data_IF_775122735382
#
_entry.id   IF_775122735382
#
_cell.length_a   1.000
_cell.length_b   1.000
_cell.length_c   1.000
_cell.angle_alpha   90.00
_cell.angle_beta   90.00
_cell.angle_gamma   90.00
#
_symmetry.space_group_name_H-M   'P 1'
#
loop_
_entity.id
_entity.type
_entity.pdbx_description
1 polymer ?
#
# COMPACT_ATOMS: atom_id res chain seq x y z
N UNK A 1 -51.44 25.12 16.44
CA UNK A 1 -50.49 24.87 14.89
C UNK A 1 -49.28 23.66 15.30
N UNK A 2 -49.56 22.66 15.66
CA UNK A 2 -48.57 21.89 16.06
C UNK A 2 -47.53 21.73 14.91
N UNK A 3 -46.20 21.54 14.96
CA UNK A 3 -45.74 21.56 13.78
C UNK A 3 -45.86 20.30 13.17
N UNK A 4 -45.97 20.08 11.63
CA UNK A 4 -46.25 18.86 11.10
C UNK A 4 -45.21 17.63 11.48
N UNK A 5 -44.76 16.98 12.15
CA UNK A 5 -44.08 16.14 12.83
C UNK A 5 -43.33 15.62 11.53
N UNK A 6 -44.38 15.11 10.68
CA UNK A 6 -43.89 14.24 9.53
C UNK A 6 -42.82 15.05 8.72
N UNK A 7 -43.22 16.15 8.20
CA UNK A 7 -42.36 17.00 7.51
C UNK A 7 -41.27 17.71 7.83
N UNK A 8 -41.09 17.48 9.07
CA UNK A 8 -39.56 18.06 10.17
C UNK A 8 -38.99 16.47 10.33
N UNK A 9 -39.02 15.44 10.02
CA UNK A 9 -38.63 14.37 9.72
C UNK A 9 -38.09 14.06 8.64
N UNK A 10 -39.16 14.65 7.46
CA UNK A 10 -38.49 14.17 6.01
C UNK A 10 -37.13 15.52 6.03
N UNK A 11 -38.00 16.47 6.31
CA UNK A 11 -37.23 17.51 5.82
C UNK A 11 -35.31 17.21 6.41
N UNK A 12 -35.10 16.80 7.62
CA UNK A 12 -33.97 16.57 8.31
C UNK A 12 -33.14 15.49 7.75
N UNK A 13 -34.06 14.45 7.07
CA UNK A 13 -33.24 13.36 6.77
C UNK A 13 -33.08 13.61 5.23
N UNK A 14 -33.83 14.38 4.48
CA UNK A 14 -33.61 14.69 3.61
C UNK A 14 -32.17 15.83 3.15
N UNK A 15 -32.03 16.07 4.16
CA UNK A 15 -31.02 17.40 4.38
C UNK A 15 -29.47 16.60 4.89
N UNK A 16 -29.97 15.75 5.87
CA UNK A 16 -28.61 14.45 5.76
C UNK A 16 -28.13 13.53 4.77
N UNK A 17 -29.05 13.08 3.93
CA UNK A 17 -29.03 12.41 2.58
C UNK A 17 -28.42 12.98 1.42
N UNK A 18 -28.70 14.39 1.42
CA UNK A 18 -27.72 14.96 0.48
C UNK A 18 -26.80 15.26 1.01
N UNK A 19 -26.46 15.54 1.81
CA UNK A 19 -24.88 16.09 2.53
C UNK A 19 -23.96 14.72 2.61
N UNK A 20 -24.70 13.35 2.58
CA UNK A 20 -23.85 12.27 3.05
C UNK A 20 -23.86 11.99 1.43
N UNK A 21 -24.39 12.15 0.08
CA UNK A 21 -24.48 11.67 -0.99
C UNK A 21 -25.49 10.46 -1.36
N UNK A 22 -25.98 10.35 -0.77
CA UNK A 22 -27.40 8.94 -0.79
C UNK A 22 -28.60 9.37 -1.26
N UNK A 23 -28.84 8.47 -2.66
CA UNK A 23 -29.62 8.73 -3.55
C UNK A 23 -31.52 8.69 -2.89
N UNK A 24 -31.74 9.72 -3.70
CA UNK A 24 -33.33 9.99 -3.23
C UNK A 24 -33.88 8.99 -3.15
N UNK A 25 -33.91 7.94 -4.43
CA UNK A 25 -35.01 6.69 -4.45
C UNK A 25 -34.35 6.15 -3.05
N UNK A 26 -33.36 5.46 -2.60
CA UNK A 26 -32.79 5.03 -2.03
C UNK A 26 -33.01 5.39 -0.90
N UNK A 27 -33.23 6.75 -0.17
CA UNK A 27 -33.73 7.38 0.90
C UNK A 27 -35.33 6.63 1.03
N UNK A 28 -35.88 7.00 0.41
CA UNK A 28 -37.84 6.82 0.09
C UNK A 28 -37.71 5.43 0.32
N UNK A 29 -37.03 4.40 0.01
CA UNK A 29 -36.77 2.92 0.29
C UNK A 29 -36.53 2.80 1.88
N UNK A 30 -36.02 3.19 2.17
CA UNK A 30 -35.42 3.07 3.96
C UNK A 30 -36.51 3.97 4.50
N UNK A 31 -37.12 4.58 4.36
CA UNK A 31 -38.15 5.40 4.43
C UNK A 31 -39.46 4.72 5.37
N UNK A 32 -39.91 3.98 3.85
CA UNK A 32 -40.68 3.52 3.93
C UNK A 32 -40.68 1.33 5.00
N UNK A 33 -39.23 1.45 4.94
CA UNK A 33 -39.19 0.38 5.32
C UNK A 33 -39.41 0.01 7.10
N UNK A 34 -38.34 1.46 7.49
CA UNK A 34 -38.68 1.80 8.93
C UNK A 34 -40.33 2.05 8.98
N UNK A 35 -41.30 2.68 8.60
CA UNK A 35 -42.41 2.71 8.77
C UNK A 35 -43.15 1.82 8.43
N UNK A 36 -43.20 0.51 8.05
CA UNK A 36 -43.03 -0.97 7.54
C UNK A 36 -43.00 -1.61 8.93
N UNK A 37 -41.85 -1.59 9.90
CA UNK A 37 -41.02 -1.71 10.47
C UNK A 37 -41.66 -1.19 12.31
N UNK A 38 -42.64 -0.38 11.72
CA UNK A 38 -42.80 0.53 13.23
C UNK A 38 -44.29 0.01 12.93
N UNK A 39 -45.21 0.01 12.12
CA UNK A 39 -46.83 -0.64 11.87
C UNK A 39 -46.57 -2.21 12.76
N UNK A 40 -45.93 -2.94 11.86
CA UNK A 40 -45.54 -4.76 12.56
C UNK A 40 -45.33 -4.34 13.76
N UNK A 41 -44.76 -3.33 14.77
CA UNK A 41 -44.37 -3.42 15.72
C UNK A 41 -45.93 -2.90 16.46
N UNK A 42 -46.38 -2.44 15.87
CA UNK A 42 -47.98 -1.93 16.63
C UNK A 42 -49.24 -2.94 16.44
N UNK A 43 -48.89 -3.33 15.24
CA UNK A 43 -50.20 -4.17 14.63
C UNK A 43 -49.88 -5.80 14.31
N UNK A 44 -48.91 -6.06 15.16
CA UNK A 44 -48.44 -7.08 14.32
C UNK A 44 -48.40 -8.00 13.22
N UNK A 45 -48.76 -7.02 12.39
CA UNK A 45 -48.76 -7.32 10.54
C UNK A 45 -48.43 -5.51 10.35
N UNK A 46 -47.89 -6.11 8.93
CA UNK A 46 -48.45 -4.69 7.54
C UNK A 46 -48.98 -4.95 6.59
N UNK A 47 -49.25 -5.50 6.27
CA UNK A 47 -49.98 -6.63 5.19
C UNK A 47 -51.84 -5.52 4.94
N UNK A 48 -52.10 -5.08 5.56
CA UNK A 48 -53.43 -4.12 5.59
C UNK A 48 -53.00 -2.50 5.89
N UNK A 49 -51.64 -2.36 5.50
CA UNK A 49 -51.39 -0.52 5.38
C UNK A 49 -50.50 -0.34 4.20
N UNK A 50 -50.92 0.83 3.64
CA UNK A 50 -50.17 1.39 2.62
C UNK A 50 -49.39 2.72 2.96
N UNK A 51 -47.58 2.73 3.10
CA UNK A 51 -47.22 3.79 3.06
C UNK A 51 -46.59 4.44 1.66
N UNK A 52 -47.47 6.01 1.77
CA UNK A 52 -46.76 5.96 0.62
C UNK A 52 -46.52 7.89 0.79
N UNK A 53 -45.07 7.97 0.40
CA UNK A 53 -43.84 8.71 0.54
C UNK A 53 -44.21 9.49 -0.60
N UNK A 54 -44.15 10.85 -0.15
CA UNK A 54 -44.25 12.13 -1.45
C UNK A 54 -42.71 12.89 -0.87
N UNK A 55 -41.67 12.40 -2.13
CA UNK A 55 -40.46 13.52 -1.78
C UNK A 55 -40.74 14.82 -2.06
N UNK A 56 -41.31 15.18 -3.28
CA UNK A 56 -41.54 16.62 -3.00
C UNK A 56 -42.24 17.66 -2.37
N UNK A 57 -43.36 16.63 -1.71
CA UNK A 57 -43.72 17.75 -0.74
C UNK A 57 -43.29 17.12 0.48
N UNK A 58 -42.16 16.39 0.90
CA UNK A 58 -42.10 15.91 2.08
C UNK A 58 -43.20 15.01 3.34
N UNK A 59 -44.24 14.72 2.64
CA UNK A 59 -45.15 13.80 3.18
C UNK A 59 -45.15 13.03 3.23
N UNK A 60 -45.39 12.09 4.44
CA UNK A 60 -45.65 10.54 4.65
C UNK A 60 -47.27 10.77 4.90
N UNK A 61 -48.00 9.92 4.60
CA UNK A 61 -49.38 9.09 4.55
C UNK A 61 -49.06 7.60 4.61
N UNK A 62 -49.86 7.26 6.05
CA UNK A 62 -49.67 5.87 6.09
C UNK A 62 -51.57 5.49 6.32
N UNK A 63 -51.69 4.63 5.10
CA UNK A 63 -53.21 4.22 5.11
C UNK A 63 -53.80 3.18 5.57
N UNK A 64 -54.52 2.65 6.59
CA UNK A 64 -55.08 1.63 6.88
C UNK A 64 -56.10 0.95 5.43
N UNK A 65 -55.73 0.30 5.32
CA UNK A 65 -56.79 -0.85 4.42
C UNK A 65 -57.42 -2.02 4.93
N UNK A 66 -58.57 -1.38 4.89
CA UNK A 66 -59.39 -2.68 5.39
C UNK A 66 -60.52 -3.40 4.43
N UNK A 67 -60.69 -4.62 4.23
CA UNK A 67 -61.93 -5.28 3.30
C UNK A 67 -63.33 -5.11 4.28
N UNK A 68 -64.20 -5.03 3.66
CA UNK A 68 -65.64 -4.88 4.35
C UNK A 68 -66.31 -5.86 4.58
N UNK A 69 -65.86 -6.66 5.26
CA UNK A 69 -67.09 -7.84 5.51
C UNK A 69 -68.24 -7.80 6.30
N UNK A 70 -69.24 -9.24 6.29
CA UNK A 70 -70.46 -8.78 6.98
C UNK A 70 -70.21 -9.15 8.56
N UNK A 71 -70.42 -8.82 9.26
CA UNK A 71 -69.82 -8.85 10.96
C UNK A 71 -69.75 -10.46 11.22
N UNK A 72 -70.83 -11.21 10.71
CA UNK A 72 -70.34 -13.26 10.94
C UNK A 72 -69.07 -13.19 10.57
N UNK A 73 -68.42 -12.94 9.51
CA UNK A 73 -66.92 -13.17 8.62
C UNK A 73 -66.08 -12.38 9.55
N UNK A 74 -66.26 -11.56 9.98
CA UNK A 74 -64.87 -10.50 10.71
C UNK A 74 -63.92 -11.83 11.26
N UNK A 75 -62.78 -11.96 10.79
CA UNK A 75 -62.03 -13.38 11.46
C UNK A 75 -60.50 -12.72 11.60
N UNK A 76 -60.42 -11.58 10.64
CA UNK A 76 -59.09 -10.53 10.87
C UNK A 76 -59.27 -8.86 11.19
N UNK A 77 -59.20 -8.70 12.85
CA UNK A 77 -59.52 -7.24 13.72
C UNK A 77 -58.55 -6.40 12.59
N UNK A 78 -57.25 -6.76 12.00
CA UNK A 78 -56.28 -5.41 11.14
C UNK A 78 -56.83 -5.53 9.51
N UNK A 79 -56.62 -6.53 8.91
CA UNK A 79 -57.34 -6.64 7.82
C UNK A 79 -58.95 -6.29 7.24
N UNK A 80 -59.75 -6.59 8.08
CA UNK A 80 -61.06 -6.61 7.89
C UNK A 80 -61.58 -5.41 8.99
N UNK A 81 -63.03 -5.11 8.50
CA UNK A 81 -64.23 -4.44 9.15
C UNK A 81 -65.22 -4.95 9.16
N UNK A 82 -65.98 -4.68 9.81
CA UNK A 82 -67.34 -4.89 9.39
C UNK A 82 -68.13 -3.69 9.14
N UNK A 83 -69.32 -4.16 8.21
CA UNK A 83 -69.88 -3.36 7.43
C UNK A 83 -70.56 -2.08 8.02
N UNK A 84 -71.03 -2.63 9.79
CA UNK A 84 -71.47 -1.88 10.66
C UNK A 84 -70.82 -0.38 10.88
N UNK A 85 -69.42 -0.87 11.12
CA UNK A 85 -68.55 -0.02 11.89
C UNK A 85 -67.55 0.91 10.26
N UNK A 86 -67.81 0.25 9.21
CA UNK A 86 -67.35 1.01 8.02
C UNK A 86 -68.33 2.27 7.33
N UNK A 87 -69.96 1.57 7.59
CA UNK A 87 -71.08 2.87 7.13
C UNK A 87 -70.82 3.99 8.27
N UNK A 88 -70.44 4.09 9.44
CA UNK A 88 -70.03 5.14 10.10
C UNK A 88 -68.92 6.17 9.97
N UNK A 89 -68.00 5.35 8.95
CA UNK A 89 -67.14 6.36 8.38
C UNK A 89 -67.20 6.69 6.93
N UNK A 90 -67.65 5.62 5.89
CA UNK A 90 -68.35 6.36 4.78
C UNK A 90 -69.75 5.70 4.67
N UNK A 91 -71.12 6.07 4.54
CA UNK A 91 -72.12 5.60 4.50
C UNK A 91 -72.50 5.22 2.96
N UNK A 92 -71.48 5.46 2.62
CA UNK A 92 -71.97 5.08 0.96
C UNK A 92 -70.64 3.60 0.72
N UNK A 93 -70.16 3.18 1.48
CA UNK A 93 -69.22 2.21 1.22
C UNK A 93 -70.25 0.38 0.85
N UNK A 94 -70.04 -0.19 0.25
CA UNK A 94 -70.30 -1.75 0.08
C UNK A 94 -69.99 -2.83 0.88
N UNK A 95 -70.07 -3.97 0.40
CA UNK A 95 -69.85 -5.05 1.14
C UNK A 95 -68.50 -4.89 0.24
N UNK A 96 -67.17 -5.82 1.08
CA UNK A 96 -66.26 -6.02 0.30
C UNK A 96 -65.17 -5.26 -0.59
N UNK A 97 -65.54 -3.64 -0.67
CA UNK A 97 -65.06 -2.66 -0.69
C UNK A 97 -64.10 -2.29 0.52
N UNK A 98 -63.15 -1.85 -0.23
CA UNK A 98 -61.72 -1.28 0.30
C UNK A 98 -62.04 -0.02 1.53
N UNK A 99 -61.51 -0.01 2.64
CA UNK A 99 -62.25 1.31 3.45
C UNK A 99 -60.35 2.02 3.66
N UNK A 100 -59.74 2.61 3.34
CA UNK A 100 -58.72 3.41 3.14
C UNK A 100 -58.87 4.54 4.61
N UNK A 101 -57.78 4.21 5.37
CA UNK A 101 -58.04 5.11 6.46
C UNK A 101 -56.84 6.04 6.97
N UNK A 102 -56.65 7.45 7.31
CA UNK A 102 -55.58 7.58 7.47
C UNK A 102 -54.77 7.58 8.81
N UNK A 103 -54.18 6.74 8.89
CA UNK A 103 -53.48 6.90 10.31
C UNK A 103 -52.57 7.58 10.91
N UNK A 104 -52.85 8.81 11.87
CA UNK A 104 -51.74 9.50 11.84
C UNK A 104 -50.21 8.86 12.87
N UNK A 105 -49.20 9.40 12.21
CA UNK A 105 -47.91 8.75 13.15
C UNK A 105 -47.89 9.10 14.72
N UNK A 106 -48.46 10.02 14.78
CA UNK A 106 -48.26 10.47 16.29
C UNK A 106 -49.56 9.44 17.27
N UNK A 107 -50.29 8.39 16.81
CA UNK A 107 -50.94 7.91 17.03
C UNK A 107 -50.22 6.23 17.75
N UNK A 108 -48.76 6.42 17.19
CA UNK A 108 -48.23 5.45 17.41
C UNK A 108 -47.45 5.71 18.58
N UNK A 109 -47.51 6.68 19.39
CA UNK A 109 -46.70 6.82 20.37
C UNK A 109 -45.05 6.99 20.12
N UNK A 110 -45.07 8.16 21.05
CA UNK A 110 -43.42 8.72 21.20
C UNK A 110 -42.16 7.69 21.28
N UNK A 111 -42.42 6.53 22.04
CA UNK A 111 -41.45 5.21 21.15
C UNK A 111 -41.37 4.78 20.41
N UNK A 112 -42.19 4.50 19.23
CA UNK A 112 -42.30 3.86 18.41
C UNK A 112 -41.68 5.29 17.36
N UNK A 113 -41.86 6.63 17.68
CA UNK A 113 -41.46 7.22 16.64
C UNK A 113 -39.69 7.70 17.12
N UNK A 114 -39.57 7.33 18.04
CA UNK A 114 -38.03 7.39 18.56
C UNK A 114 -37.38 6.57 17.75
N UNK A 115 -37.76 5.14 17.82
CA UNK A 115 -37.02 4.28 17.25
C UNK A 115 -37.23 4.63 15.94
N UNK A 116 -37.78 4.79 15.11
CA UNK A 116 -38.02 4.73 14.06
C UNK A 116 -36.91 6.26 13.48
N UNK A 117 -36.43 6.93 14.27
CA UNK A 117 -35.49 8.25 13.99
C UNK A 117 -34.25 7.23 14.16
N UNK A 118 -34.35 6.25 15.73
CA UNK A 118 -33.05 5.86 15.45
C UNK A 118 -32.46 4.54 14.83
N UNK A 119 -33.75 3.71 13.99
CA UNK A 119 -33.51 3.05 12.69
C UNK A 119 -33.24 3.82 11.74
N UNK A 120 -33.67 4.67 11.58
CA UNK A 120 -32.99 5.41 10.29
C UNK A 120 -31.74 6.10 10.17
N UNK A 121 -31.33 6.79 11.24
CA UNK A 121 -30.21 6.97 11.68
C UNK A 121 -28.73 5.70 11.77
N UNK A 122 -29.56 4.83 11.93
CA UNK A 122 -28.65 3.80 11.63
C UNK A 122 -28.50 2.85 10.46
N UNK A 123 -29.55 3.19 9.44
CA UNK A 123 -29.18 3.02 8.52
C UNK A 123 -28.45 3.77 7.48
N UNK A 124 -28.96 4.91 7.54
CA UNK A 124 -27.93 5.87 6.97
C UNK A 124 -26.76 6.00 6.91
N UNK A 125 -26.21 5.48 8.34
CA UNK A 125 -24.53 5.13 8.97
C UNK A 125 -24.12 4.10 8.03
N UNK A 126 -25.74 3.36 7.68
CA UNK A 126 -24.79 1.86 7.33
C UNK A 126 -24.46 2.21 5.91
N UNK A 127 -25.49 2.57 5.12
CA UNK A 127 -25.04 2.87 3.71
C UNK A 127 -23.68 4.07 3.70
N UNK A 128 -23.44 5.00 4.61
CA UNK A 128 -22.23 5.57 4.09
C UNK A 128 -21.20 4.98 4.61
N UNK A 129 -21.09 3.89 5.25
CA UNK A 129 -20.36 2.87 5.52
C UNK A 129 -19.81 2.06 4.03
N UNK A 130 -21.10 1.87 3.04
CA UNK A 130 -21.02 0.80 1.75
C UNK A 130 -20.59 1.58 0.86
N UNK A 131 -20.90 2.92 0.73
CA UNK A 131 -20.25 4.00 -0.37
C UNK A 131 -19.37 4.25 -0.13
N UNK A 132 -18.51 4.48 1.51
CA UNK A 132 -17.18 4.65 1.83
C UNK A 132 -15.87 3.43 1.51
N UNK A 133 -16.57 2.16 1.61
CA UNK A 133 -16.01 1.15 1.47
C UNK A 133 -15.75 0.71 -0.44
N UNK A 134 -17.13 0.88 -1.15
CA UNK A 134 -17.01 1.08 -2.47
C UNK A 134 -16.19 2.03 -3.25
N UNK A 135 -16.06 3.35 -2.75
CA UNK A 135 -15.55 4.74 -2.97
C UNK A 135 -14.08 4.25 -2.88
N UNK A 136 -13.58 3.85 -1.65
CA UNK A 136 -11.75 3.46 -1.51
C UNK A 136 -11.43 2.29 -1.91
N UNK A 137 -12.28 1.64 -2.54
CA UNK A 137 -11.91 0.11 -3.09
C UNK A 137 -11.39 0.20 -4.22
N UNK A 138 -12.27 1.31 -5.16
CA UNK A 138 -11.76 2.01 -6.40
C UNK A 138 -10.72 2.45 -7.07
N UNK A 139 -10.41 3.56 -5.69
CA UNK A 139 -9.21 4.05 -5.57
C UNK A 139 -8.25 3.22 -5.27
N UNK A 140 -8.13 2.27 -5.25
CA UNK A 140 -6.75 1.80 -4.51
C UNK A 140 -5.79 1.59 -5.40
N UNK A 141 -4.88 2.03 -5.49
CA UNK A 141 -3.46 2.53 -6.16
C UNK A 141 -3.79 4.05 -6.31
N UNK A 142 -4.72 4.97 -5.96
CA UNK A 142 -4.70 6.35 -6.38
C UNK A 142 -3.71 7.41 -4.99
N UNK A 143 -3.22 8.28 -5.53
CA UNK A 143 -2.57 8.75 -4.65
C UNK A 143 -3.72 9.91 -4.43
N UNK A 144 -3.76 9.93 -2.87
CA UNK A 144 -4.78 11.02 -2.19
C UNK A 144 -3.59 12.00 -1.54
N UNK A 145 -4.72 13.36 -1.36
CA UNK A 145 -4.45 14.90 -0.45
C UNK A 145 -5.33 14.82 0.71
N UNK A 146 -4.79 14.55 1.89
CA UNK A 146 -5.38 14.90 2.57
C UNK A 146 -4.91 15.32 4.00
N UNK A 147 -5.93 15.94 4.95
CA UNK A 147 -5.21 16.66 6.25
C UNK A 147 -4.75 15.84 7.27
N UNK A 148 -3.78 15.66 7.63
CA UNK A 148 -3.49 14.84 9.50
C UNK A 148 -4.52 15.78 10.64
N UNK A 149 -5.31 14.89 10.56
CA UNK A 149 -6.09 15.48 12.31
C UNK A 149 -5.40 15.14 13.65
N UNK A 150 -5.02 13.39 13.72
CA UNK A 150 -4.65 13.06 14.58
C UNK A 150 -3.23 12.69 14.49
N UNK A 151 -2.42 12.45 15.46
CA UNK A 151 -1.04 11.24 15.63
C UNK A 151 -1.55 10.53 17.05
N UNK A 152 -1.68 9.22 16.71
CA UNK A 152 -2.34 8.14 17.92
C UNK A 152 -0.62 8.10 18.44
N UNK A 153 -0.79 7.44 20.17
CA UNK A 153 0.40 7.26 21.18
C UNK A 153 1.35 6.14 20.29
N UNK A 154 0.27 5.13 19.56
CA UNK A 154 1.31 4.04 18.90
C UNK A 154 1.92 4.69 17.41
N UNK A 155 1.79 6.14 17.22
CA UNK A 155 2.62 6.70 15.69
C UNK A 155 1.63 6.92 14.83
N UNK A 156 0.28 5.62 14.99
CA UNK A 156 -0.59 5.97 13.37
C UNK A 156 -0.51 7.52 13.34
N UNK A 157 -1.10 7.57 12.18
CA UNK A 157 -1.28 8.95 11.34
C UNK A 157 -2.98 8.34 11.11
N UNK A 158 -3.73 9.59 11.79
CA UNK A 158 -5.38 9.56 10.80
C UNK A 158 -5.21 11.05 10.56
N UNK A 159 -5.70 10.89 9.01
CA UNK A 159 -5.73 11.84 8.05
C UNK A 159 -7.11 11.87 7.31
N UNK A 160 -7.82 13.33 7.36
CA UNK A 160 -8.89 13.68 6.68
C UNK A 160 -8.72 13.30 5.18
N UNK A 161 -9.53 13.16 4.71
CA UNK A 161 -10.01 13.42 3.19
C UNK A 161 -11.18 13.23 2.72
N UNK A 162 -11.87 14.35 2.09
CA UNK A 162 -13.33 14.85 2.22
C UNK A 162 -14.45 14.39 3.06
N UNK A 163 -13.69 14.44 4.22
CA UNK A 163 -15.15 13.96 5.07
C UNK A 163 -14.37 12.27 6.26
N UNK A 164 -13.91 11.81 5.06
CA UNK A 164 -13.48 10.61 5.88
C UNK A 164 -11.90 10.42 5.86
N UNK A 165 -12.04 9.49 7.08
CA UNK A 165 -11.05 9.36 7.94
C UNK A 165 -10.47 7.92 6.97
N UNK A 166 -9.12 8.41 7.35
CA UNK A 166 -7.94 7.70 6.57
C UNK A 166 -6.70 7.35 7.81
N UNK A 167 -6.08 5.90 7.78
CA UNK A 167 -5.07 5.28 8.33
C UNK A 167 -3.85 5.27 7.52
N UNK A 168 -2.96 6.05 8.34
CA UNK A 168 -1.77 5.76 7.68
C UNK A 168 -0.96 5.22 8.89
N UNK A 169 -0.64 3.52 9.11
CA UNK A 169 -0.17 3.08 9.93
C UNK A 169 1.14 3.25 10.13
N UNK A 170 2.00 2.88 11.34
CA UNK A 170 3.75 3.13 11.09
C UNK A 170 4.31 2.25 10.62
N UNK A 171 4.26 1.49 10.32
CA UNK A 171 4.97 0.69 8.97
C UNK A 171 4.84 1.17 8.22
N UNK A 172 3.56 1.91 7.36
CA UNK A 172 3.57 2.13 5.94
C UNK A 172 4.13 3.77 5.81
N UNK A 173 4.77 4.47 6.71
CA UNK A 173 5.14 5.89 6.97
C UNK A 173 6.64 5.73 6.71
N UNK A 174 7.21 6.52 5.90
CA UNK A 174 9.03 6.80 5.61
C UNK A 174 9.38 7.22 6.99
N UNK A 175 10.26 6.63 7.26
CA UNK A 175 11.30 6.82 8.91
C UNK A 175 11.44 8.42 9.09
N UNK A 176 11.58 8.49 8.02
CA UNK A 176 12.16 10.24 8.29
C UNK A 176 11.12 11.51 8.16
N UNK A 177 9.87 10.98 8.27
CA UNK A 177 8.63 11.46 8.11
C UNK A 177 8.25 11.81 9.77
N UNK A 178 7.70 13.57 9.47
CA UNK A 178 7.68 14.44 10.66
C UNK A 178 6.14 14.94 10.79
N UNK A 179 5.13 14.56 10.95
CA UNK A 179 3.45 15.16 10.74
C UNK A 179 2.97 15.37 11.92
N UNK A 180 2.44 16.70 11.76
CA UNK A 180 2.14 16.84 13.40
C UNK A 180 0.10 17.49 12.69
N UNK A 181 -0.71 17.52 13.67
CA UNK A 181 -2.13 17.73 13.24
C UNK A 181 -2.00 19.33 12.57
N UNK A 182 -2.94 19.46 11.56
CA UNK A 182 -2.71 20.18 10.73
C UNK A 182 -1.91 20.29 9.06
N UNK A 183 -0.77 19.37 9.19
CA UNK A 183 -0.43 19.44 7.83
C UNK A 183 -1.07 18.58 6.69
N UNK A 184 -0.30 18.96 5.60
CA UNK A 184 -1.24 18.15 4.60
C UNK A 184 -0.36 16.58 3.91
N UNK A 185 -0.40 16.07 3.86
CA UNK A 185 0.07 14.47 3.34
C UNK A 185 -0.74 14.08 1.89
N UNK A 186 0.37 13.86 1.30
CA UNK A 186 -0.18 12.59 -0.14
C UNK A 186 0.24 10.84 0.43
N UNK A 187 -0.36 10.36 0.05
CA UNK A 187 -0.25 9.18 0.32
C UNK A 187 -0.93 8.24 -0.93
N UNK A 188 -0.51 7.32 -1.18
CA UNK A 188 -1.25 5.96 -1.79
C UNK A 188 -2.53 5.46 -1.32
N UNK A 189 -3.67 4.95 -1.79
CA UNK A 189 -4.55 4.34 -0.93
C UNK A 189 -3.90 2.60 -1.31
N UNK A 190 -3.39 1.91 -0.44
CA UNK A 190 -3.49 0.57 -0.28
C UNK A 190 -4.27 -0.78 -0.11
N UNK A 191 -4.98 -0.03 0.20
CA UNK A 191 -6.72 -0.96 0.75
C UNK A 191 -8.14 -1.08 1.66
N UNK A 192 -8.81 -1.30 1.24
CA UNK A 192 -9.99 -0.58 2.47
C UNK A 192 -10.25 -2.23 3.06
N UNK A 193 -10.11 -2.08 4.37
CA UNK A 193 -11.07 -3.49 5.41
C UNK A 193 -11.99 -3.02 6.18
N UNK A 194 -12.68 -4.06 6.10
CA UNK A 194 -13.83 -3.96 7.37
C UNK A 194 -13.31 -4.31 8.75
N UNK A 195 -13.27 -3.29 9.54
CA UNK A 195 -12.94 -3.54 11.12
C UNK A 195 -13.93 -3.41 12.14
N UNK A 196 -14.90 -4.09 12.38
CA UNK A 196 -16.12 -3.99 13.65
C UNK A 196 -17.28 -3.20 12.71
N UNK A 197 -16.87 -4.00 11.52
CA UNK A 197 -18.48 -3.11 11.02
C UNK A 197 -17.84 -1.55 10.34
N UNK A 198 -17.03 -1.52 10.60
CA UNK A 198 -16.50 -0.11 9.94
C UNK A 198 -15.46 -0.12 8.80
N UNK A 199 -15.54 0.64 7.56
CA UNK A 199 -14.59 0.68 6.82
C UNK A 199 -13.39 1.40 7.17
N UNK A 200 -11.96 0.74 7.15
CA UNK A 200 -10.65 1.19 7.71
C UNK A 200 -10.38 1.39 6.01
N UNK A 201 -10.02 2.62 5.61
CA UNK A 201 -9.03 2.30 4.31
C UNK A 201 -7.29 2.98 4.73
N UNK A 202 -6.53 1.84 4.36
CA UNK A 202 -5.09 2.25 4.31
C UNK A 202 -4.12 3.14 3.43
N UNK A 203 -4.01 3.80 4.31
CA UNK A 203 -3.02 4.72 3.22
C UNK A 203 -1.34 4.45 3.48
N UNK A 204 -0.27 4.60 2.00
CA UNK A 204 0.80 3.93 2.55
C UNK A 204 1.91 5.17 2.03
N UNK A 205 3.07 5.61 2.44
CA UNK A 205 3.82 5.79 1.71
C UNK A 205 5.34 5.16 1.09
N UNK A 206 5.11 4.33 2.13
CA UNK A 206 6.58 3.11 1.74
C UNK A 206 6.02 2.34 0.63
N UNK A 207 4.97 1.87 0.03
CA UNK A 207 4.23 1.29 -1.19
C UNK A 207 5.51 1.48 -2.59
N UNK A 208 5.77 0.63 -3.35
CA UNK A 208 6.77 1.10 -4.21
C UNK A 208 5.21 1.68 -5.15
N UNK A 209 4.16 1.40 -5.30
CA UNK A 209 3.18 2.01 -5.84
C UNK A 209 3.11 3.30 -5.86
N UNK A 210 3.08 3.96 -4.70
CA UNK A 210 3.40 5.62 -4.55
C UNK A 210 4.80 6.05 -4.52
N UNK A 211 5.40 5.31 -5.31
CA UNK A 211 6.88 5.95 -5.95
C UNK A 211 6.43 5.65 -7.45
N UNK A 212 5.27 4.70 -7.81
CA UNK A 212 5.23 4.94 -9.43
C UNK A 212 4.34 5.97 -9.82
N UNK A 213 2.87 5.79 -8.71
CA UNK A 213 2.16 6.93 -8.67
C UNK A 213 2.49 8.52 -9.11
N UNK A 214 3.59 8.68 -8.46
CA UNK A 214 4.52 9.91 -8.15
C UNK A 214 5.21 10.08 -9.83
N UNK A 215 5.86 9.12 -10.13
CA UNK A 215 6.24 8.80 -11.69
C UNK A 215 5.03 9.45 -12.84
N UNK A 216 3.87 8.99 -12.32
CA UNK A 216 3.18 9.24 -13.51
C UNK A 216 2.55 10.61 -13.36
N UNK A 217 2.53 11.36 -11.75
CA UNK A 217 2.24 12.78 -11.66
C UNK A 217 3.04 13.53 -12.53
N UNK A 218 4.54 13.40 -12.14
CA UNK A 218 5.50 14.38 -12.63
C UNK A 218 6.36 14.38 -13.71
N UNK A 219 6.16 13.05 -14.73
CA UNK A 219 6.59 12.45 -15.29
C UNK A 219 5.50 12.51 -16.99
N UNK A 220 5.19 13.26 -18.01
CA UNK A 220 4.11 13.32 -18.47
C UNK A 220 4.26 11.72 -19.79
N UNK A 221 5.60 11.58 -19.96
CA UNK A 221 5.76 10.65 -21.07
C UNK A 221 5.20 9.19 -19.90
N UNK A 222 5.62 9.19 -18.93
CA UNK A 222 5.27 7.84 -17.70
C UNK A 222 3.64 7.95 -18.10
N UNK A 223 2.84 8.91 -18.26
CA UNK A 223 1.76 9.48 -17.41
C UNK A 223 0.78 9.09 -18.98
N UNK A 224 1.51 9.54 -20.36
CA UNK A 224 0.66 9.03 -21.60
C UNK A 224 1.35 7.78 -21.99
N UNK A 225 1.62 6.91 -20.99
CA UNK A 225 2.40 5.52 -21.85
C UNK A 225 3.45 5.21 -22.67
N UNK A 226 3.97 6.57 -22.80
CA UNK A 226 5.38 6.49 -23.85
C UNK A 226 6.88 5.77 -23.47
N UNK A 227 6.57 5.82 -21.60
CA UNK A 227 7.28 5.46 -21.32
C UNK A 227 6.90 4.33 -19.92
N UNK A 228 7.36 3.15 -20.29
CA UNK A 228 6.75 2.19 -18.71
C UNK A 228 8.02 1.93 -17.35
N UNK A 229 7.41 1.80 -16.56
CA UNK A 229 8.16 1.80 -15.11
C UNK A 229 7.73 0.05 -15.47
N UNK A 230 8.94 -0.35 -15.81
CA UNK A 230 8.66 -2.25 -15.69
C UNK A 230 9.32 -2.74 -14.22
N UNK A 231 10.21 -2.35 -13.59
CA UNK A 231 10.35 -2.83 -12.30
C UNK A 231 10.54 -1.55 -11.61
N UNK A 232 10.20 -1.61 -10.00
CA UNK A 232 10.55 -1.19 -8.86
C UNK A 232 11.03 -1.53 -7.92
N UNK A 233 11.97 -1.23 -6.84
CA UNK A 233 12.62 -1.75 -5.82
C UNK A 233 12.88 -0.41 -4.83
N UNK A 234 12.43 -0.74 -3.83
CA UNK A 234 12.44 0.01 -2.72
C UNK A 234 12.79 0.14 -1.56
N UNK A 235 13.34 1.17 -0.95
CA UNK A 235 13.75 1.12 0.70
C UNK A 235 13.21 2.25 1.10
N UNK A 236 12.45 2.53 1.54
CA UNK A 236 11.10 3.67 1.83
C UNK A 236 12.30 4.66 2.57
N UNK A 237 12.86 6.12 2.15
CA UNK A 237 13.18 6.89 2.65
C UNK A 237 15.24 6.75 2.53
N UNK A 238 15.08 5.48 2.10
CA UNK A 238 16.72 5.68 1.76
C UNK A 238 16.57 5.86 0.09
N UNK A 239 16.47 4.65 -0.46
CA UNK A 239 16.83 4.60 -2.02
C UNK A 239 16.29 3.39 -2.74
N UNK A 240 15.72 3.91 -3.95
CA UNK A 240 14.93 3.53 -4.80
C UNK A 240 15.74 2.84 -6.18
N UNK A 241 15.29 2.20 -7.14
CA UNK A 241 15.69 1.29 -8.11
C UNK A 241 14.50 1.39 -9.28
N UNK A 242 14.32 2.28 -10.35
CA UNK A 242 13.39 2.18 -10.83
C UNK A 242 13.81 1.77 -12.75
N UNK A 243 13.34 0.66 -12.99
CA UNK A 243 13.78 0.04 -14.20
C UNK A 243 12.73 0.55 -15.34
N UNK A 244 13.21 1.58 -16.25
CA UNK A 244 12.25 1.92 -16.88
C UNK A 244 12.60 1.93 -18.67
N UNK A 245 11.30 1.95 -19.38
CA UNK A 245 12.00 1.45 -20.83
C UNK A 245 10.71 2.42 -21.58
N UNK A 246 11.11 2.62 -22.78
CA UNK A 246 10.48 3.85 -24.06
C UNK A 246 10.02 3.18 -24.76
N UNK A 247 8.45 2.87 -25.44
CA UNK A 247 7.84 2.45 -26.32
C UNK A 247 8.74 3.09 -28.00
N UNK A 248 9.00 4.38 -27.69
CA UNK A 248 9.88 5.77 -28.52
C UNK A 248 11.09 5.52 -29.27
N UNK A 249 11.71 4.42 -29.58
CA UNK A 249 13.11 4.52 -30.14
C UNK A 249 14.04 5.63 -29.98
N UNK A 250 13.26 7.12 -30.32
CA UNK A 250 13.35 8.03 -30.55
C UNK A 250 13.44 8.89 -29.09
N UNK A 251 13.34 8.42 -27.92
CA UNK A 251 12.67 8.79 -26.69
C UNK A 251 13.80 8.38 -25.61
N UNK A 252 14.99 8.81 -24.89
CA UNK A 252 15.29 8.06 -23.94
C UNK A 252 14.76 8.52 -22.14
N UNK A 253 14.38 7.12 -22.31
CA UNK A 253 13.37 6.89 -20.96
C UNK A 253 13.98 7.66 -19.88
N UNK A 254 15.34 7.41 -19.51
CA UNK A 254 16.16 7.62 -17.99
C UNK A 254 16.68 9.67 -18.28
N UNK A 255 16.86 10.30 -19.88
CA UNK A 255 16.63 11.54 -19.77
C UNK A 255 15.32 12.14 -19.32
N UNK A 256 14.15 11.41 -20.46
CA UNK A 256 12.64 12.08 -19.72
C UNK A 256 12.26 11.61 -18.34
N UNK A 257 12.60 10.79 -17.81
CA UNK A 257 12.60 11.02 -16.01
C UNK A 257 13.27 11.53 -15.08
N UNK A 258 14.35 11.78 -15.37
CA UNK A 258 15.44 12.53 -14.45
C UNK A 258 15.01 13.94 -15.25
N UNK A 259 14.91 14.46 -16.13
CA UNK A 259 14.50 15.64 -17.20
C UNK A 259 15.99 16.61 -16.49
N UNK A 260 16.05 18.05 -17.39
CA UNK A 260 17.10 18.76 -17.39
C UNK A 260 17.20 19.31 -16.21
N UNK A 261 18.62 18.86 -16.12
CA UNK A 261 19.51 19.20 -14.65
C UNK A 261 18.71 18.46 -13.35
N UNK A 262 17.96 17.04 -13.39
CA UNK A 262 17.80 16.36 -12.49
C UNK A 262 16.17 17.20 -11.93
N UNK A 263 15.50 18.18 -12.69
CA UNK A 263 14.20 18.98 -11.95
C UNK A 263 12.68 17.94 -11.48
N UNK A 264 13.14 17.15 -12.65
CA UNK A 264 11.63 16.30 -12.69
C UNK A 264 11.76 15.44 -11.40
N UNK A 265 13.07 14.58 -11.31
CA UNK A 265 13.55 13.56 -10.33
C UNK A 265 13.65 13.76 -8.88
N UNK A 266 13.95 15.13 -9.26
CA UNK A 266 13.78 16.32 -7.69
C UNK A 266 12.86 16.08 -7.43
N UNK A 267 11.55 16.45 -8.06
CA UNK A 267 10.24 17.04 -7.51
C UNK A 267 10.11 15.69 -6.64
N UNK A 268 10.61 14.23 -7.00
CA UNK A 268 9.79 13.19 -6.55
C UNK A 268 10.51 12.94 -5.30
N UNK A 269 12.26 13.02 -5.29
CA UNK A 269 13.13 12.84 -4.37
C UNK A 269 12.80 13.37 -3.09
N UNK A 270 12.26 14.58 -2.85
CA UNK A 270 11.87 16.22 -2.34
C UNK A 270 10.53 15.57 -1.63
N UNK A 271 9.93 14.82 -2.16
CA UNK A 271 8.33 14.57 -2.04
C UNK A 271 8.34 13.34 -1.13
N UNK A 272 9.94 12.14 -0.91
CA UNK A 272 10.06 10.87 -0.54
C UNK A 272 10.87 11.11 1.00
N UNK A 273 10.98 12.50 1.37
CA UNK A 273 11.99 12.81 2.30
C UNK A 273 13.54 12.74 1.54
N UNK A 274 13.92 13.65 0.49
CA UNK A 274 15.39 12.90 0.20
C UNK A 274 15.81 11.30 -0.23
N UNK A 275 14.75 10.66 -0.69
CA UNK A 275 15.12 9.12 -0.83
C UNK A 275 15.64 9.37 -2.00
N UNK A 276 17.03 8.45 -2.58
CA UNK A 276 17.83 8.70 -3.27
C UNK A 276 17.33 7.97 -4.60
N UNK A 277 16.74 8.28 -5.70
CA UNK A 277 16.39 7.40 -7.05
C UNK A 277 17.07 7.11 -8.25
N UNK A 278 17.65 5.96 -8.31
CA UNK A 278 18.08 5.60 -9.65
C UNK A 278 16.76 5.17 -10.30
N UNK A 279 17.17 5.85 -11.70
CA UNK A 279 16.32 5.21 -12.86
C UNK A 279 17.21 4.49 -14.09
N UNK A 280 17.38 3.63 -14.32
CA UNK A 280 17.69 2.60 -15.12
C UNK A 280 16.86 2.38 -16.05
N UNK A 281 17.76 2.20 -17.49
CA UNK A 281 16.84 1.92 -18.97
C UNK A 281 16.87 0.08 -18.70
N UNK A 282 15.90 -0.01 -18.76
CA UNK A 282 15.38 -1.77 -18.92
C UNK A 282 15.80 -2.30 -20.02
N UNK A 283 16.65 -3.64 -19.90
CA UNK A 283 16.65 -4.32 -20.93
C UNK A 283 16.32 -6.02 -20.64
N UNK A 284 16.30 -7.12 -21.73
CA UNK A 284 15.84 -7.93 -21.68
C UNK A 284 16.97 -8.91 -21.62
N UNK A 285 18.32 -8.68 -21.63
CA UNK A 285 19.33 -9.17 -21.52
C UNK A 285 19.73 -8.93 -19.80
N UNK A 286 19.43 -10.47 -19.65
CA UNK A 286 19.81 -10.53 -18.01
C UNK A 286 20.75 -9.71 -17.53
N UNK A 287 22.19 -10.16 -18.24
CA UNK A 287 23.76 -9.61 -17.65
C UNK A 287 23.80 -8.27 -17.61
N UNK A 288 23.20 -7.49 -18.67
CA UNK A 288 23.29 -5.81 -18.56
C UNK A 288 22.48 -5.54 -18.19
N UNK A 289 20.76 -6.01 -17.79
CA UNK A 289 19.96 -5.67 -16.92
C UNK A 289 21.02 -5.64 -15.08
N UNK A 290 21.88 -6.66 -14.90
CA UNK A 290 21.78 -6.66 -13.69
C UNK A 290 23.53 -5.76 -13.59
N UNK A 291 24.04 -5.66 -14.46
CA UNK A 291 25.47 -4.65 -14.53
C UNK A 291 24.84 -3.09 -14.30
N UNK A 292 23.75 -3.10 -15.37
CA UNK A 292 22.69 -1.42 -14.87
C UNK A 292 22.04 -1.14 -13.72
N UNK A 293 21.50 -2.37 -12.69
CA UNK A 293 20.99 -2.52 -11.73
C UNK A 293 22.11 -2.08 -10.31
N UNK A 294 23.35 -2.83 -10.67
CA UNK A 294 24.27 -2.42 -9.87
C UNK A 294 24.99 -0.87 -9.60
N UNK A 295 24.32 -0.28 -10.70
CA UNK A 295 24.85 1.63 -10.55
C UNK A 295 24.56 1.90 -9.27
N UNK A 296 25.69 3.07 -9.00
CA UNK A 296 26.65 3.46 -9.69
C UNK A 296 28.19 2.94 -9.52
N UNK A 297 28.03 1.71 -9.15
CA UNK A 297 29.07 0.79 -9.28
C UNK A 297 29.66 0.26 -10.82
N UNK A 298 30.73 0.36 -11.24
CA UNK A 298 31.00 -0.27 -12.21
C UNK A 298 31.80 -1.49 -12.28
N UNK A 299 30.79 -2.47 -13.47
CA UNK A 299 30.95 -4.16 -13.71
C UNK A 299 31.68 -4.10 -14.32
N UNK A 300 32.68 -5.47 -13.76
CA UNK A 300 33.72 -5.95 -15.09
C UNK A 300 32.71 -7.31 -15.46
N UNK A 301 32.40 -8.29 -15.29
CA UNK A 301 32.14 -9.49 -15.80
C UNK A 301 30.44 -9.62 -14.45
N UNK A 302 29.79 -10.20 -15.27
CA UNK A 302 28.33 -11.05 -14.89
C UNK A 302 28.61 -12.23 -15.06
N UNK A 303 28.32 -13.43 -14.16
CA UNK A 303 28.15 -14.66 -14.47
C UNK A 303 26.72 -15.12 -13.99
N UNK A 304 26.01 -15.68 -14.62
CA UNK A 304 24.43 -16.07 -14.31
C UNK A 304 24.45 -17.33 -14.32
N UNK A 305 24.08 -18.18 -12.58
CA UNK A 305 23.82 -19.65 -12.79
C UNK A 305 22.75 -20.38 -13.80
N UNK A 306 22.54 -21.46 -13.84
CA UNK A 306 22.17 -22.30 -15.10
C UNK A 306 20.38 -21.80 -14.52
N UNK A 307 20.50 -22.25 -13.57
CA UNK A 307 18.81 -22.12 -13.05
C UNK A 307 18.18 -20.43 -13.02
N UNK A 308 19.57 -19.69 -13.37
CA UNK A 308 19.21 -17.95 -13.31
C UNK A 308 19.13 -17.45 -12.22
N UNK A 309 18.65 -18.06 -10.99
CA UNK A 309 18.83 -17.56 -9.54
C UNK A 309 19.56 -16.67 -9.07
N UNK A 310 20.99 -16.99 -9.10
CA UNK A 310 22.07 -16.02 -8.92
C UNK A 310 22.75 -16.12 -9.67
N UNK A 311 23.54 -14.68 -9.18
CA UNK A 311 24.57 -14.31 -10.14
C UNK A 311 25.65 -13.62 -9.58
N UNK A 312 27.18 -14.27 -10.02
CA UNK A 312 28.24 -13.91 -9.73
C UNK A 312 28.71 -12.84 -9.79
N UNK A 313 29.54 -11.36 -9.87
CA UNK A 313 29.27 -10.11 -10.27
C UNK A 313 31.06 -9.83 -9.59
N UNK A 314 31.76 -10.00 -10.64
CA UNK A 314 33.23 -9.33 -10.49
C UNK A 314 33.29 -7.81 -10.60
N UNK A 315 34.23 -7.40 -9.45
CA UNK A 315 34.17 -5.92 -9.58
C UNK A 315 35.27 -5.30 -9.16
N UNK A 316 36.06 -3.98 -9.61
CA UNK A 316 37.19 -3.44 -9.28
C UNK A 316 37.30 -3.39 -7.73
N UNK A 317 38.43 -4.11 -7.20
CA UNK A 317 38.64 -3.64 -5.70
C UNK A 317 38.06 -2.61 -5.40
N UNK A 318 37.90 -0.95 -5.77
CA UNK A 318 37.98 0.27 -5.55
C UNK A 318 36.05 0.75 -5.88
N UNK A 319 35.20 -0.26 -6.27
CA UNK A 319 33.83 -0.21 -6.46
C UNK A 319 33.21 -1.67 -5.81
N UNK A 320 33.58 -2.37 -4.69
CA UNK A 320 32.75 -3.23 -3.99
C UNK A 320 32.45 -2.45 -3.22
N UNK A 321 32.59 -1.44 -2.80
CA UNK A 321 32.03 -0.37 -1.65
C UNK A 321 30.41 0.15 -2.42
N UNK A 322 30.83 0.56 -3.17
CA UNK A 322 29.74 1.30 -4.30
C UNK A 322 28.79 0.13 -4.82
N UNK A 323 28.90 -1.08 -5.22
CA UNK A 323 28.21 -2.17 -5.54
C UNK A 323 27.09 -2.90 -4.49
N UNK A 324 27.62 -2.64 -2.94
CA UNK A 324 26.80 -3.27 -1.98
C UNK A 324 26.52 -2.28 -1.14
N UNK A 325 26.90 -0.61 -1.19
CA UNK A 325 26.11 0.29 -0.83
C UNK A 325 26.06 -0.08 0.63
N UNK A 326 25.94 1.46 1.37
CA UNK A 326 25.53 1.42 2.51
C UNK A 326 24.25 0.59 3.41
N UNK A 327 25.20 -0.12 4.21
CA UNK A 327 24.03 -1.17 4.85
C UNK A 327 23.44 -2.43 3.57
N UNK A 328 24.51 -2.53 2.63
CA UNK A 328 24.27 -3.47 1.65
C UNK A 328 22.93 -3.09 0.72
N UNK A 329 22.22 -1.71 0.91
CA UNK A 329 21.17 -1.30 0.49
C UNK A 329 21.23 -1.54 -1.07
N UNK A 330 22.39 -1.04 -1.73
CA UNK A 330 22.37 -0.97 -3.45
C UNK A 330 22.22 -2.32 -3.86
N UNK A 331 23.11 -3.71 -2.79
CA UNK A 331 23.18 -5.06 -3.97
C UNK A 331 21.72 -5.53 -3.50
N UNK A 332 21.37 -5.21 -2.32
CA UNK A 332 19.50 -5.57 -2.22
C UNK A 332 18.43 -5.39 -3.00
N UNK A 333 18.40 -3.68 -3.41
CA UNK A 333 17.88 -3.58 -4.42
C UNK A 333 18.07 -3.51 -5.89
N UNK A 334 19.16 -3.96 -6.16
CA UNK A 334 19.53 -4.67 -7.75
C UNK A 334 19.39 -6.18 -7.54
N UNK A 335 19.26 -6.87 -6.96
CA UNK A 335 18.88 -8.39 -6.80
C UNK A 335 17.33 -7.93 -6.49
N UNK A 336 16.56 -7.31 -5.56
CA UNK A 336 14.71 -7.54 -6.01
C UNK A 336 14.82 -6.88 -7.43
N UNK A 337 15.28 -5.94 -7.92
CA UNK A 337 15.05 -5.08 -9.39
C UNK A 337 15.18 -6.56 -10.20
N UNK A 338 16.22 -7.01 -10.14
CA UNK A 338 16.79 -7.95 -11.38
C UNK A 338 16.12 -9.60 -10.88
N UNK A 339 15.24 -9.67 -9.63
CA UNK A 339 14.51 -10.73 -9.19
C UNK A 339 15.90 -12.21 -9.34
N UNK A 340 17.35 -11.75 -9.56
CA UNK A 340 18.33 -12.62 -8.72
C UNK A 340 19.35 -12.38 -7.70
N UNK A 341 19.77 -13.47 -6.98
CA UNK A 341 20.64 -12.97 -6.09
C UNK A 341 22.24 -12.87 -6.36
N UNK A 342 22.60 -11.66 -6.29
CA UNK A 342 23.73 -11.10 -6.51
C UNK A 342 25.11 -11.24 -5.35
N UNK A 343 25.98 -11.86 -5.92
CA UNK A 343 27.06 -11.78 -4.76
C UNK A 343 27.90 -11.37 -5.78
N UNK A 344 28.86 -10.46 -5.03
CA UNK A 344 29.73 -9.34 -5.41
C UNK A 344 31.49 -9.87 -5.17
N UNK A 345 31.92 -10.21 -6.00
CA UNK A 345 33.75 -10.56 -5.67
C UNK A 345 34.04 -9.37 -6.52
N UNK A 346 35.08 -9.07 -5.51
CA UNK A 346 36.52 -8.47 -5.93
C UNK A 346 37.46 -9.39 -7.08
N UNK A 347 37.67 -8.39 -8.28
CA UNK A 347 39.09 -8.69 -8.77
C UNK A 347 39.70 -8.84 -7.90
N UNK A 348 40.30 -9.41 -7.70
CA UNK A 348 41.86 -10.32 -7.25
C UNK A 348 42.64 -10.09 -8.88
N UNK A 349 43.38 -8.79 -8.69
CA UNK A 349 44.66 -8.69 -9.48
C UNK A 349 45.65 -10.00 -9.34
N UNK A 350 45.21 -10.74 -10.13
CA UNK A 350 46.49 -11.90 -10.68
C UNK A 350 47.88 -11.32 -11.41
N UNK A 351 48.29 -10.27 -10.18
CA UNK A 351 49.75 -9.60 -10.45
C UNK A 351 50.73 -11.26 -10.04
N UNK A 352 51.20 -11.86 -11.19
CA UNK A 352 51.94 -13.10 -11.52
C UNK A 352 52.57 -13.35 -9.85
N UNK A 353 51.57 -14.11 -9.16
CA UNK A 353 52.00 -14.42 -8.06
C UNK A 353 53.08 -15.79 -8.13
N UNK A 354 53.92 -15.91 -7.62
CA UNK A 354 55.02 -17.27 -7.75
C UNK A 354 54.98 -18.20 -6.91
N UNK A 355 54.22 -19.65 -7.09
CA UNK A 355 53.93 -20.20 -6.72
C UNK A 355 55.65 -20.66 -5.59
N UNK A 356 55.46 -20.84 -4.16
CA UNK A 356 56.48 -21.28 -3.53
C UNK A 356 56.87 -22.28 -3.97
N UNK A 357 56.09 -23.40 -4.21
CA UNK A 357 57.21 -24.54 -4.76
C UNK A 357 58.36 -24.19 -5.85
N UNK A 358 58.11 -23.09 -6.70
CA UNK A 358 59.28 -22.63 -7.77
C UNK A 358 60.85 -22.25 -6.35
N UNK A 359 60.72 -22.31 -5.16
CA UNK A 359 61.75 -21.60 -4.55
C UNK A 359 62.28 -23.03 -3.59
N UNK A 360 61.52 -24.01 -4.43
CA UNK A 360 62.20 -25.14 -3.79
C UNK A 360 63.96 -25.72 -3.40
N UNK A 361 64.76 -24.93 -4.70
CA UNK A 361 66.04 -25.09 -5.05
C UNK A 361 66.66 -24.10 -4.24
N UNK A 362 66.09 -22.78 -3.63
CA UNK A 362 66.56 -21.88 -2.67
C UNK A 362 66.27 -22.34 -1.08
N UNK A 363 65.59 -22.84 -0.95
CA UNK A 363 64.94 -23.01 0.60
C UNK A 363 64.85 -24.48 0.99
N UNK A 364 64.70 -25.31 0.30
CA UNK A 364 64.93 -26.76 0.27
C UNK A 364 63.48 -27.14 0.71
N UNK A 365 63.26 -28.37 0.10
CA UNK A 365 61.38 -28.76 0.46
C UNK A 365 60.93 -29.24 1.76
N UNK A 366 61.53 -29.05 2.49
CA UNK A 366 61.18 -29.06 3.88
C UNK A 366 60.78 -28.17 4.51
N UNK A 367 61.58 -26.82 4.12
CA UNK A 367 61.09 -25.31 4.61
C UNK A 367 59.82 -25.02 3.87
N UNK A 368 59.87 -25.30 2.47
CA UNK A 368 58.08 -25.44 1.89
C UNK A 368 57.30 -25.92 2.04
N UNK A 369 57.45 -26.80 2.73
CA UNK A 369 56.38 -27.55 3.36
C UNK A 369 56.09 -27.14 4.80
N UNK A 370 56.89 -26.87 5.64
CA UNK A 370 56.71 -25.92 6.99
C UNK A 370 56.04 -24.39 6.59
N UNK A 371 56.33 -23.85 5.22
CA UNK A 371 55.38 -22.71 4.72
C UNK A 371 54.20 -23.06 4.40
N UNK A 372 54.26 -24.31 3.79
CA UNK A 372 52.59 -24.50 3.16
C UNK A 372 51.89 -24.98 4.57
N UNK A 373 52.00 -25.49 5.74
CA UNK A 373 51.49 -26.02 6.75
C UNK A 373 50.99 -24.62 7.72
N UNK A 374 51.69 -23.52 7.66
CA UNK A 374 51.11 -21.92 7.80
C UNK A 374 50.33 -21.30 7.25
N UNK A 375 49.86 -21.83 5.90
CA UNK A 375 49.23 -21.48 4.72
C UNK A 375 49.67 -20.50 4.30
N UNK A 376 50.61 -20.34 3.77
CA UNK A 376 51.71 -19.82 2.77
C UNK A 376 51.98 -20.79 1.64
N UNK A 377 51.20 -20.59 0.15
CA UNK A 377 51.11 -21.22 -1.29
C UNK A 377 51.59 -20.77 -2.12
N UNK A 378 51.88 -19.04 -1.59
CA UNK A 378 52.59 -18.47 -2.80
C UNK A 378 53.13 -17.78 -2.14
N UNK A 379 54.58 -16.90 -3.32
CA UNK A 379 55.54 -16.19 -2.60
C UNK A 379 55.17 -14.72 -2.04
N UNK A 380 53.98 -14.30 -2.46
CA UNK A 380 53.29 -13.02 -1.45
C UNK A 380 52.94 -13.68 -0.43
N UNK A 381 52.17 -14.21 -0.14
CA UNK A 381 51.40 -14.68 1.36
C UNK A 381 52.75 -14.85 2.16
N UNK A 382 53.81 -15.40 1.37
CA UNK A 382 55.66 -15.27 2.47
C UNK A 382 55.35 -13.83 2.99
N UNK A 383 55.57 -12.35 1.67
CA UNK A 383 55.82 -11.42 1.91
C UNK A 383 54.99 -10.42 2.96
N UNK A 384 53.26 -10.83 3.20
CA UNK A 384 52.78 -10.60 3.79
C UNK A 384 52.83 -10.75 5.27
N UNK A 385 53.80 -11.54 5.76
CA UNK A 385 53.95 -11.52 6.94
C UNK A 385 55.79 -11.52 7.33
N UNK A 386 56.15 -10.72 8.16
CA UNK A 386 56.83 -10.60 9.15
C UNK A 386 57.86 -11.89 9.54
N UNK A 387 59.46 -11.84 9.76
CA UNK A 387 60.02 -12.52 10.23
C UNK A 387 59.72 -12.95 11.64
N UNK A 388 59.22 -12.22 12.34
CA UNK A 388 59.08 -12.86 13.72
C UNK A 388 57.53 -13.89 13.46
N UNK A 389 56.50 -13.00 12.84
CA UNK A 389 55.14 -13.55 12.63
C UNK A 389 55.51 -15.19 11.66
N UNK A 390 56.51 -15.28 10.84
CA UNK A 390 56.81 -16.43 10.01
C UNK A 390 57.04 -17.67 11.25
N UNK A 391 58.53 -16.86 12.19
CA UNK A 391 59.29 -18.08 13.31
C UNK A 391 57.73 -18.32 14.56
N UNK A 392 56.93 -17.42 14.48
CA UNK A 392 55.88 -17.65 15.67
C UNK A 392 54.89 -18.48 14.88
N UNK A 393 54.06 -18.52 13.89
CA UNK A 393 53.62 -19.68 13.01
C UNK A 393 54.23 -20.81 13.07
N UNK A 394 55.60 -21.16 12.87
CA UNK A 394 56.20 -22.11 12.54
C UNK A 394 56.53 -22.90 14.03
N UNK A 395 56.50 -22.52 14.86
CA UNK A 395 56.87 -22.94 16.11
C UNK A 395 58.33 -22.77 16.34
N UNK A 396 59.04 -22.03 15.95
CA UNK A 396 60.68 -21.88 15.85
C UNK A 396 60.99 -23.11 14.78
N UNK A 397 60.31 -23.75 14.03
CA UNK A 397 60.95 -24.58 12.77
C UNK A 397 61.77 -23.59 11.68
N UNK A 398 61.13 -22.50 11.46
CA UNK A 398 62.48 -21.78 11.04
C UNK A 398 62.34 -20.57 11.48
N UNK A 399 64.00 -20.68 11.73
CA UNK A 399 64.59 -19.41 12.90
C UNK A 399 64.21 -18.10 11.79
N UNK A 400 64.66 -16.85 13.25
CA UNK A 400 64.65 -15.50 12.42
C UNK A 400 65.58 -15.23 11.08
N UNK A 401 67.02 -16.19 11.05
CA UNK A 401 67.94 -15.97 9.98
C UNK A 401 67.65 -16.48 8.72
N UNK A 402 66.70 -17.55 8.83
CA UNK A 402 66.06 -18.11 7.39
C UNK A 402 65.12 -17.69 7.03
N UNK A 403 63.96 -17.30 8.31
CA UNK A 403 63.29 -16.52 8.07
C UNK A 403 63.09 -15.49 7.19
N UNK A 404 63.75 -14.30 8.14
CA UNK A 404 64.58 -13.37 7.23
C UNK A 404 65.13 -13.07 5.76
N UNK A 405 65.94 -14.68 5.26
CA UNK A 405 66.53 -14.75 4.15
C UNK A 405 65.43 -15.06 2.98
N UNK A 406 64.60 -15.71 3.45
CA UNK A 406 63.09 -16.19 2.76
C UNK A 406 62.88 -14.84 2.16
N UNK A 407 62.25 -14.32 3.43
CA UNK A 407 61.54 -12.36 2.60
C UNK A 407 62.48 -11.95 1.89
N UNK A 408 64.35 -11.91 1.97
CA UNK A 408 64.81 -11.49 1.15
C UNK A 408 64.64 -11.67 -0.22
N UNK A 409 65.00 -12.57 -0.42
CA UNK A 409 64.93 -13.50 -1.72
C UNK A 409 63.95 -13.52 -2.42
N UNK A 410 62.44 -13.78 -1.67
CA UNK A 410 61.18 -14.07 -2.51
C UNK A 410 60.97 -12.02 -2.85
N UNK A 411 61.56 -11.12 -2.21
CA UNK A 411 61.36 -10.08 -2.15
C UNK A 411 61.74 -9.34 -3.60
N UNK A 412 62.94 -10.24 -3.73
CA UNK A 412 64.08 -9.77 -4.84
C UNK A 412 63.76 -10.20 -6.04
N UNK A 413 62.83 -10.99 -6.52
CA UNK A 413 62.00 -11.93 -7.69
C UNK A 413 60.99 -10.93 -8.12
N UNK A 414 60.34 -10.15 -6.85
CA UNK A 414 59.46 -9.22 -7.36
C UNK A 414 59.59 -7.73 -7.34
N UNK A 415 61.25 -7.31 -8.10
CA UNK A 415 61.39 -6.08 -8.17
C UNK A 415 62.64 -6.08 -9.64
N UNK A 416 62.16 -7.25 -10.40
CA UNK A 416 62.46 -7.41 -11.56
C UNK A 416 61.55 -7.23 -12.56
#
# INVERSE_FOLDING_TARGET
>A
MQPDFSKQIISSFAEIAKEKGIDRDLLLTILEDVFRTMIRKKYETDDAFSVILNADRGEIQILHVQEVVPTEELADPVGEISLEDAQKIDPDIELYDELAQEVNILNFGRRAVNMARQQLAQRIREIEKDNIYEDYTDRVGEIILGDVYQVRHNKDILVNHNGVELLLPRNEQIYKDRYRKGDTIRAVVTGVHMKNGNPTVIISRTSELFLERLFENEIPEVFDGIIDLVKVARAPGDRSKVAVKSHDERIDPVGACVGMKGIRIHAIVRELQNENIDVINFTKDRVEFIKRALQPAEVMKVEINENGEKASVLVPADQVSKAIGKGGVNIRLASKLSECEIDVYREVEEEDDIDLAEFTDDFGEENIQILFSIGCDTARAVLELSADEIMSRTNNEIDEALARKIIEVIAYEFED
#
